data_IF_784732789004
#
_entry.id   IF_784732789004
#
_cell.length_a   1.000
_cell.length_b   1.000
_cell.length_c   1.000
_cell.angle_alpha   90.00
_cell.angle_beta   90.00
_cell.angle_gamma   90.00
#
_symmetry.space_group_name_H-M   'P 1'
#
loop_
_entity.id
_entity.type
_entity.pdbx_description
1 polymer ?
#
# COMPACT_ATOMS: atom_id res chain seq x y z
N UNK A 1 -70.62 18.61 47.65
CA UNK A 1 -69.55 19.77 48.03
C UNK A 1 -68.27 18.93 48.43
N UNK A 2 -67.53 20.07 47.54
CA UNK A 2 -65.76 20.03 48.01
C UNK A 2 -65.21 18.89 47.61
N UNK A 3 -64.10 18.91 46.30
CA UNK A 3 -63.33 19.36 46.45
C UNK A 3 -61.75 18.48 46.46
N UNK A 4 -61.39 17.48 45.54
CA UNK A 4 -60.76 18.21 44.14
C UNK A 4 -58.98 18.29 44.82
N UNK A 5 -58.00 17.54 44.31
CA UNK A 5 -56.54 18.22 44.15
C UNK A 5 -55.46 16.09 45.03
N UNK A 6 -54.71 15.86 43.89
CA UNK A 6 -53.14 15.09 44.22
C UNK A 6 -53.14 14.22 45.27
N UNK A 7 -52.59 13.48 45.23
CA UNK A 7 -51.32 12.68 44.04
C UNK A 7 -50.68 11.40 43.79
N UNK A 8 -50.35 11.32 41.98
CA UNK A 8 -50.29 10.08 41.62
C UNK A 8 -48.77 10.16 41.86
N UNK A 9 -48.35 9.23 42.49
CA UNK A 9 -46.74 8.83 43.30
C UNK A 9 -46.47 7.85 41.62
N UNK A 10 -46.30 8.30 40.50
CA UNK A 10 -45.43 7.28 39.63
C UNK A 10 -44.09 7.14 39.89
N UNK A 11 -43.71 6.60 40.43
CA UNK A 11 -42.39 5.83 40.79
C UNK A 11 -41.85 5.77 39.28
N UNK A 12 -41.55 6.10 38.26
CA UNK A 12 -40.70 5.72 37.18
C UNK A 12 -39.49 5.33 37.80
N UNK A 13 -39.30 3.85 37.58
CA UNK A 13 -38.04 3.46 37.89
C UNK A 13 -37.49 3.61 36.22
N UNK A 14 -36.50 4.63 36.29
CA UNK A 14 -35.26 4.70 35.06
C UNK A 14 -34.38 3.77 34.96
N UNK A 15 -35.04 2.81 34.29
CA UNK A 15 -34.36 1.59 33.65
C UNK A 15 -33.10 2.62 32.49
N UNK A 16 -31.98 3.10 33.06
CA UNK A 16 -30.71 3.13 32.68
C UNK A 16 -30.38 2.40 31.92
N UNK A 17 -30.66 2.05 30.76
CA UNK A 17 -29.81 1.23 29.74
C UNK A 17 -28.65 1.85 29.52
N UNK A 18 -27.41 1.79 30.46
CA UNK A 18 -26.02 2.24 29.62
C UNK A 18 -26.14 1.20 28.40
N UNK A 19 -26.25 2.56 27.44
CA UNK A 19 -25.27 1.88 26.10
C UNK A 19 -24.15 2.21 26.45
N UNK A 20 -23.48 0.83 26.41
CA UNK A 20 -21.85 0.51 26.33
C UNK A 20 -21.61 1.06 24.69
N UNK A 21 -20.94 1.78 24.86
CA UNK A 21 -20.26 2.67 23.62
C UNK A 21 -19.34 1.87 23.61
N UNK A 22 -19.54 0.60 22.47
CA UNK A 22 -18.98 0.06 21.85
C UNK A 22 -17.83 0.85 21.25
N UNK A 23 -16.23 0.78 21.56
CA UNK A 23 -14.85 1.95 21.09
C UNK A 23 -14.99 1.46 19.59
N UNK A 24 -15.81 2.69 18.66
CA UNK A 24 -15.70 2.57 17.58
C UNK A 24 -14.26 2.31 17.30
N UNK A 25 -13.56 1.06 16.61
CA UNK A 25 -12.54 0.81 16.43
C UNK A 25 -12.25 1.82 15.02
N UNK A 26 -11.34 2.61 15.33
CA UNK A 26 -10.92 3.38 14.11
C UNK A 26 -11.06 2.95 12.87
N UNK A 27 -11.48 2.06 12.42
CA UNK A 27 -11.84 1.48 10.80
C UNK A 27 -11.21 3.26 10.23
N UNK A 28 -10.34 3.32 9.71
CA UNK A 28 -9.87 5.05 8.97
C UNK A 28 -10.25 4.35 7.48
N UNK A 29 -11.13 5.00 7.14
CA UNK A 29 -12.23 4.82 6.12
C UNK A 29 -10.84 4.77 4.21
N UNK A 30 -11.18 3.72 3.62
CA UNK A 30 -10.50 3.89 2.92
C UNK A 30 -10.90 4.23 1.47
N UNK A 31 -10.75 4.94 0.57
CA UNK A 31 -11.63 5.55 -0.42
C UNK A 31 -11.08 4.39 -1.82
N UNK A 32 -11.86 4.47 -2.67
CA UNK A 32 -11.77 3.59 -3.63
C UNK A 32 -12.00 4.59 -4.78
N UNK A 33 -10.60 4.69 -5.81
CA UNK A 33 -10.21 5.43 -6.70
C UNK A 33 -11.40 6.11 -7.68
N UNK A 34 -11.92 6.82 -8.26
CA UNK A 34 -13.24 7.11 -8.98
C UNK A 34 -12.90 6.57 -10.47
N UNK A 35 -11.50 7.08 -10.55
CA UNK A 35 -10.53 6.43 -12.03
C UNK A 35 -10.04 4.99 -12.30
N UNK A 36 -10.03 4.39 -12.66
CA UNK A 36 -9.02 3.42 -13.22
C UNK A 36 -7.42 3.39 -13.00
N UNK A 37 -7.01 4.57 -13.46
CA UNK A 37 -5.57 5.42 -13.59
C UNK A 37 -5.04 5.75 -12.72
N UNK A 38 -4.16 4.88 -11.45
CA UNK A 38 -3.30 6.22 -10.78
C UNK A 38 -2.54 6.68 -11.12
N UNK A 39 -2.41 7.90 -10.94
CA UNK A 39 -0.95 8.77 -11.21
C UNK A 39 -0.85 9.64 -9.61
N UNK A 40 0.58 9.71 -9.80
CA UNK A 40 1.03 10.98 -8.29
C UNK A 40 0.95 10.93 -7.04
N UNK A 41 -0.12 11.42 -6.39
CA UNK A 41 0.23 11.74 -5.00
C UNK A 41 -0.84 11.13 -4.10
N UNK A 42 -0.79 9.97 -3.39
CA UNK A 42 -2.52 9.80 -2.53
C UNK A 42 -1.97 9.64 -0.85
N UNK A 43 -2.44 10.60 0.04
CA UNK A 43 -2.39 11.13 1.28
C UNK A 43 -3.43 10.43 1.96
N UNK A 44 -4.54 10.30 1.38
CA UNK A 44 -5.72 9.21 2.23
C UNK A 44 -5.66 7.74 1.94
N UNK A 45 -5.91 6.98 2.65
CA UNK A 45 -6.32 5.31 2.55
C UNK A 45 -6.72 5.22 1.56
N UNK A 46 -6.62 4.27 0.54
CA UNK A 46 -6.65 3.72 -1.01
C UNK A 46 -7.14 2.39 -0.78
N UNK A 47 -7.80 2.18 -1.65
CA UNK A 47 -8.45 0.95 -1.86
C UNK A 47 -8.58 0.35 -3.36
N UNK A 48 -8.17 -0.31 -4.01
CA UNK A 48 -7.71 -0.88 -5.31
C UNK A 48 -8.70 -2.49 -5.43
N UNK A 49 -10.13 -2.94 -5.46
CA UNK A 49 -10.47 -4.03 -5.55
C UNK A 49 -10.42 -4.32 -6.96
N UNK A 50 -10.71 -5.61 -6.67
CA UNK A 50 -10.66 -6.83 -8.02
C UNK A 50 -11.82 -6.71 -8.54
N UNK A 51 -12.85 -6.13 -9.20
CA UNK A 51 -13.67 -6.55 -9.65
C UNK A 51 -13.47 -5.48 -11.30
N UNK A 52 -12.60 -4.68 -11.16
CA UNK A 52 -11.39 -4.09 -12.50
C UNK A 52 -10.35 -4.38 -12.60
N UNK A 53 -9.71 -3.84 -13.54
CA UNK A 53 -8.27 -3.71 -13.55
C UNK A 53 -7.98 -2.43 -13.37
N UNK A 54 -6.91 -2.30 -12.90
CA UNK A 54 -6.10 -0.51 -12.74
C UNK A 54 -5.21 -0.39 -13.35
N UNK A 55 -4.70 0.80 -13.47
CA UNK A 55 -3.21 1.52 -14.31
C UNK A 55 -2.89 2.34 -13.37
N UNK A 56 -1.59 1.84 -13.23
CA UNK A 56 -0.36 3.19 -13.01
C UNK A 56 0.47 3.55 -13.72
N UNK A 57 0.43 5.14 -13.47
CA UNK A 57 1.05 5.73 -14.64
C UNK A 57 2.46 6.44 -14.23
N UNK A 58 3.48 6.28 -14.37
CA UNK A 58 4.35 6.52 -14.00
C UNK A 58 4.71 5.80 -11.84
N UNK A 59 5.12 6.94 -11.37
CA UNK A 59 5.23 6.77 -10.42
C UNK A 59 3.95 7.40 -9.66
N UNK A 60 3.44 6.41 -8.14
CA UNK A 60 2.24 6.22 -7.37
C UNK A 60 2.61 6.77 -6.59
N UNK A 61 2.95 7.49 -5.62
CA UNK A 61 3.20 7.75 -4.22
C UNK A 61 2.28 8.08 -3.08
N UNK A 62 2.43 7.06 -2.21
CA UNK A 62 1.44 6.69 -1.13
C UNK A 62 2.11 7.03 0.40
N UNK A 63 1.79 8.39 1.00
CA UNK A 63 2.09 9.58 1.96
C UNK A 63 1.09 9.62 2.95
N UNK A 64 1.58 10.67 3.91
CA UNK A 64 0.88 11.26 4.99
C UNK A 64 0.02 9.89 6.13
N UNK A 65 1.42 8.96 5.91
CA UNK A 65 1.08 8.09 7.23
C UNK A 65 -0.69 7.58 6.87
N UNK A 66 -0.61 7.24 5.47
CA UNK A 66 -1.68 6.47 4.42
C UNK A 66 -1.37 5.22 3.89
N UNK A 67 -2.68 4.50 3.79
CA UNK A 67 -2.46 2.66 3.59
C UNK A 67 -2.72 2.59 1.74
N UNK A 68 -2.03 2.29 0.84
CA UNK A 68 -2.66 1.02 -0.31
C UNK A 68 -2.89 0.17 -0.05
N UNK A 69 -4.52 -0.66 0.13
CA UNK A 69 -4.68 -1.58 0.15
C UNK A 69 -5.00 -1.79 -1.08
N UNK A 70 -4.99 -3.69 -1.47
CA UNK A 70 -5.34 -3.92 -2.44
C UNK A 70 -6.05 -5.61 -2.46
N UNK A 71 -7.03 -5.56 -2.76
CA UNK A 71 -7.56 -6.80 -2.72
C UNK A 71 -6.90 -7.79 -3.52
N UNK A 72 -6.71 -9.45 -2.80
CA UNK A 72 -6.85 -10.04 -3.36
C UNK A 72 -7.31 -10.48 -5.39
N UNK A 73 -6.81 -11.02 -6.39
CA UNK A 73 -7.02 -11.29 -7.52
C UNK A 73 -6.91 -9.72 -8.13
N UNK A 74 -6.43 -8.63 -7.53
CA UNK A 74 -6.49 -7.98 -8.26
C UNK A 74 -5.37 -7.50 -9.43
N UNK A 75 -5.90 -7.48 -10.45
CA UNK A 75 -4.60 -6.73 -11.67
C UNK A 75 -4.21 -5.18 -11.94
N UNK A 76 -2.99 -5.63 -11.77
CA UNK A 76 -2.79 -3.80 -12.05
C UNK A 76 -1.89 -3.85 -12.90
N UNK A 77 -1.62 -2.86 -14.45
CA UNK A 77 -1.04 -2.37 -15.50
C UNK A 77 -0.27 -0.98 -14.99
N UNK A 78 1.05 -1.17 -15.12
CA UNK A 78 2.26 -0.46 -14.34
C UNK A 78 2.74 0.19 -16.18
N UNK A 79 2.36 1.08 -16.32
CA UNK A 79 2.99 2.13 -17.32
C UNK A 79 4.04 3.26 -17.17
N UNK A 80 5.28 2.99 -17.83
CA UNK A 80 5.81 4.30 -17.67
C UNK A 80 5.58 5.76 -17.69
N UNK A 81 6.38 6.93 -17.57
CA UNK A 81 5.74 7.99 -17.72
C UNK A 81 6.31 8.57 -18.96
N UNK A 82 5.83 8.66 -20.09
CA UNK A 82 6.53 9.37 -21.14
C UNK A 82 7.17 10.19 -20.82
N UNK A 83 7.25 10.89 -20.58
CA UNK A 83 8.00 12.54 -19.92
C UNK A 83 8.93 12.24 -18.69
N UNK A 84 8.44 11.23 -18.14
CA UNK A 84 9.91 11.52 -17.02
C UNK A 84 10.85 10.43 -17.31
N UNK A 85 10.95 9.34 -18.07
CA UNK A 85 11.72 8.45 -18.46
C UNK A 85 12.48 7.43 -17.36
N UNK A 86 12.02 7.85 -15.83
CA UNK A 86 12.45 7.03 -14.29
C UNK A 86 11.72 5.69 -14.31
N UNK A 87 10.55 5.50 -14.93
CA UNK A 87 10.04 4.27 -15.17
C UNK A 87 8.54 4.50 -14.67
N UNK A 88 8.07 3.55 -13.75
CA UNK A 88 7.06 3.39 -12.94
C UNK A 88 6.69 2.53 -12.01
N UNK A 89 5.74 2.43 -11.37
CA UNK A 89 4.86 1.52 -9.87
C UNK A 89 4.68 2.19 -8.87
N UNK A 90 5.10 1.82 -7.53
CA UNK A 90 4.16 2.11 -6.26
C UNK A 90 5.17 2.60 -5.34
N UNK A 91 5.26 3.91 -4.71
CA UNK A 91 6.32 4.32 -3.67
C UNK A 91 5.37 4.45 -2.36
N UNK A 92 5.77 3.85 -1.47
CA UNK A 92 5.39 3.72 -0.30
C UNK A 92 6.10 4.81 0.74
N UNK A 93 5.92 5.79 0.98
CA UNK A 93 6.95 6.47 1.99
C UNK A 93 6.97 6.16 3.48
N UNK A 94 7.68 6.58 4.65
CA UNK A 94 7.85 6.49 5.55
C UNK A 94 6.85 6.44 6.23
N UNK A 95 6.64 5.93 7.40
CA UNK A 95 5.09 6.10 7.44
C UNK A 95 4.16 5.53 7.30
N UNK A 96 3.80 5.25 5.63
CA UNK A 96 2.56 5.09 4.93
C UNK A 96 2.79 3.16 4.56
N UNK A 97 1.82 2.85 4.49
CA UNK A 97 1.92 0.95 4.46
C UNK A 97 1.08 0.82 2.52
N UNK A 98 1.59 -0.65 2.36
CA UNK A 98 0.95 -1.13 1.46
C UNK A 98 0.58 -2.61 2.31
N UNK A 99 -0.57 -3.08 1.58
CA UNK A 99 -1.01 -4.00 2.11
C UNK A 99 -1.58 -4.85 0.78
N UNK A 100 -0.83 -5.55 0.94
CA UNK A 100 -1.00 -6.57 -0.71
C UNK A 100 -1.30 -7.83 -0.36
N UNK A 101 -2.46 -8.54 -0.26
CA UNK A 101 -2.15 -10.00 0.48
C UNK A 101 -2.98 -10.52 -0.57
N UNK A 102 -2.86 -10.67 -1.79
CA UNK A 102 -3.15 -12.14 -2.59
C UNK A 102 -3.65 -13.50 -2.12
N UNK A 103 -3.69 -14.55 -2.70
CA UNK A 103 -3.85 -15.89 -2.14
C UNK A 103 -3.37 -16.64 -3.13
N UNK A 104 -3.17 -17.86 -2.93
CA UNK A 104 -2.56 -18.92 -3.89
C UNK A 104 -3.78 -19.14 -5.14
N UNK A 105 -4.83 -19.04 -5.00
CA UNK A 105 -5.97 -19.23 -6.01
C UNK A 105 -6.37 -17.61 -6.63
N UNK A 106 -6.08 -16.56 -5.60
CA UNK A 106 -6.29 -15.12 -6.29
C UNK A 106 -4.95 -14.21 -6.20
N UNK A 107 -3.42 -14.78 -6.52
CA UNK A 107 -2.72 -13.46 -6.74
C UNK A 107 -2.68 -12.50 -7.35
N UNK A 108 -2.37 -11.25 -6.10
CA UNK A 108 -2.22 -9.57 -6.77
C UNK A 108 -1.20 -9.83 -7.99
N UNK A 109 -1.60 -9.48 -8.94
CA UNK A 109 -0.78 -9.16 -10.19
C UNK A 109 -0.13 -7.79 -10.98
N UNK A 110 0.70 -7.24 -10.77
CA UNK A 110 1.40 -6.48 -11.59
C UNK A 110 2.22 -6.56 -13.21
N UNK A 111 1.67 -5.98 -13.85
CA UNK A 111 2.62 -6.07 -15.48
C UNK A 111 2.86 -4.71 -15.78
N UNK A 112 4.03 -4.88 -15.68
CA UNK A 112 5.57 -3.38 -16.00
C UNK A 112 5.62 -3.89 -17.72
N UNK A 113 4.78 -3.01 -18.74
CA UNK A 113 4.63 -2.85 -19.77
C UNK A 113 6.24 -2.06 -20.59
N UNK A 114 7.07 -1.26 -19.91
CA UNK A 114 8.11 -0.84 -20.73
C UNK A 114 9.18 -0.73 -19.45
N UNK A 115 9.93 -1.55 -20.02
CA UNK A 115 10.95 -1.69 -18.65
C UNK A 115 12.71 -1.80 -19.17
N UNK A 116 12.30 -1.32 -20.94
CA UNK A 116 13.93 -1.16 -21.39
C UNK A 116 14.58 0.09 -21.20
N UNK A 117 13.61 0.91 -21.47
CA UNK A 117 13.95 2.45 -21.21
C UNK A 117 13.75 3.22 -20.03
N UNK A 118 13.22 2.27 -18.99
CA UNK A 118 12.95 2.38 -17.31
C UNK A 118 14.53 2.11 -16.60
N UNK A 119 15.34 3.18 -15.87
CA UNK A 119 15.95 3.17 -14.70
C UNK A 119 15.16 1.96 -13.86
N UNK A 120 14.19 2.29 -13.24
CA UNK A 120 13.57 1.55 -12.24
C UNK A 120 12.19 1.25 -12.34
N UNK A 121 11.59 0.22 -12.42
CA UNK A 121 10.10 -0.07 -12.33
C UNK A 121 10.18 -1.20 -10.69
N UNK A 122 9.01 -0.82 -10.40
CA UNK A 122 8.59 -1.46 -9.55
C UNK A 122 8.06 -1.26 -8.00
N UNK A 123 7.55 -1.87 -7.29
CA UNK A 123 7.68 -1.26 -5.99
C UNK A 123 8.46 -1.61 -4.73
N UNK A 124 8.43 0.16 -4.45
CA UNK A 124 9.27 0.15 -3.64
C UNK A 124 8.93 0.56 -1.65
N UNK A 125 9.02 0.29 -0.95
CA UNK A 125 8.81 0.23 0.42
C UNK A 125 9.82 1.16 1.16
N UNK A 126 9.31 2.46 1.50
CA UNK A 126 10.33 3.59 2.51
C UNK A 126 9.66 2.65 3.99
N UNK A 127 10.75 2.48 4.76
CA UNK A 127 10.81 2.34 6.47
C UNK A 127 10.91 2.98 7.45
N UNK A 128 10.77 3.32 8.33
CA UNK A 128 11.23 3.40 9.61
C UNK A 128 12.67 2.80 10.05
N UNK A 129 13.13 1.94 9.77
CA UNK A 129 14.00 1.02 10.41
C UNK A 129 15.41 1.39 9.94
N UNK A 130 16.54 1.42 10.48
CA UNK A 130 17.74 1.67 10.52
C UNK A 130 18.45 1.28 9.23
N UNK A 131 19.19 2.54 8.43
CA UNK A 131 19.78 2.53 6.64
C UNK A 131 21.37 3.25 6.96
N UNK A 132 22.03 2.27 6.33
CA UNK A 132 23.62 2.93 6.40
C UNK A 132 23.83 3.71 5.09
N UNK A 133 22.74 3.40 4.04
CA UNK A 133 23.05 3.83 2.77
C UNK A 133 22.09 4.91 2.51
N UNK A 134 22.25 6.02 1.45
CA UNK A 134 21.60 6.99 1.07
C UNK A 134 21.16 6.59 -0.40
N UNK A 135 19.99 6.61 -0.59
CA UNK A 135 19.21 5.93 -2.01
C UNK A 135 18.81 7.54 -2.75
N UNK A 136 18.63 7.68 -3.88
CA UNK A 136 18.28 8.82 -4.56
C UNK A 136 17.65 8.28 -5.63
N UNK A 137 15.74 8.75 -5.67
CA UNK A 137 15.21 8.08 -7.07
C UNK A 137 15.96 8.72 -8.59
N UNK A 138 15.88 8.00 -9.10
CA UNK A 138 15.99 8.55 -10.40
C UNK A 138 15.62 10.09 -10.90
N UNK A 139 14.30 10.40 -10.41
CA UNK A 139 14.09 11.55 -10.47
C UNK A 139 14.90 12.71 -9.53
N UNK A 140 15.71 12.26 -9.19
CA UNK A 140 16.75 13.32 -7.79
C UNK A 140 16.09 13.67 -6.82
N UNK A 141 14.06 13.39 -6.73
CA UNK A 141 13.25 13.45 -5.16
C UNK A 141 14.31 12.82 -4.15
N UNK A 142 14.20 13.69 -3.03
CA UNK A 142 14.57 12.87 -2.22
C UNK A 142 13.26 12.51 -1.28
N UNK A 143 13.13 11.54 -1.03
CA UNK A 143 12.06 10.55 -0.02
C UNK A 143 12.52 10.76 1.18
N UNK A 144 11.65 10.93 2.21
CA UNK A 144 12.21 10.07 3.77
C UNK A 144 12.07 8.74 3.40
N UNK A 145 13.14 8.35 4.31
CA UNK A 145 13.22 6.78 4.54
C UNK A 145 14.26 6.25 5.56
N UNK A 146 14.21 5.03 6.31
CA UNK A 146 14.91 5.12 7.52
C UNK A 146 14.22 5.59 8.52
N UNK A 147 15.49 5.54 9.96
CA UNK A 147 15.12 5.33 11.35
C UNK A 147 15.57 4.96 12.27
N UNK A 148 14.97 4.84 13.74
CA UNK A 148 15.43 4.12 14.07
C UNK A 148 14.91 3.54 15.11
N UNK A 149 13.61 2.60 14.10
CA UNK A 149 12.66 2.15 14.54
C UNK A 149 12.85 0.39 13.95
N UNK A 150 13.73 -0.70 14.69
CA UNK A 150 14.05 -1.61 14.02
C UNK A 150 12.95 -2.83 13.78
N UNK A 151 11.76 -2.08 14.52
CA UNK A 151 10.44 -3.08 14.39
C UNK A 151 9.33 -2.26 13.56
N UNK A 152 9.55 -1.31 12.67
CA UNK A 152 8.63 -1.11 11.48
C UNK A 152 8.31 -1.61 11.01
N UNK A 153 6.83 -1.53 10.83
CA UNK A 153 5.93 -2.77 9.82
C UNK A 153 5.46 -1.30 8.76
N UNK A 154 6.26 -1.75 7.35
CA UNK A 154 6.36 -0.87 6.33
C UNK A 154 5.23 -1.59 5.10
N UNK A 155 4.37 -2.74 5.44
CA UNK A 155 3.90 -3.50 4.82
C UNK A 155 3.60 -4.66 5.09
N UNK A 156 2.37 -5.32 3.83
CA UNK A 156 2.65 -6.80 3.74
C UNK A 156 2.66 -7.13 2.41
N UNK A 157 3.32 -7.64 1.83
CA UNK A 157 3.20 -8.47 0.75
C UNK A 157 2.97 -9.73 0.51
N UNK A 158 2.11 -10.45 0.26
CA UNK A 158 1.64 -11.87 -0.08
C UNK A 158 0.75 -12.18 -0.97
N UNK A 159 1.57 -13.40 -1.61
CA UNK A 159 1.06 -13.92 -3.12
C UNK A 159 0.80 -12.63 -4.02
N UNK A 160 2.41 -11.86 -3.99
CA UNK A 160 1.86 -10.98 -5.37
C UNK A 160 3.28 -11.76 -7.24
N UNK A 161 2.57 -11.49 -7.63
CA UNK A 161 3.24 -11.70 -9.03
C UNK A 161 3.35 -10.30 -9.54
N UNK A 162 4.88 -10.22 -10.10
CA UNK A 162 5.40 -9.04 -10.82
C UNK A 162 6.30 -9.23 -12.08
N UNK A 163 5.54 -9.00 -13.16
CA UNK A 163 5.49 -9.74 -14.66
C UNK A 163 6.39 -8.04 -15.01
N UNK A 164 7.58 -8.10 -15.65
CA UNK A 164 8.67 -7.08 -16.28
C UNK A 164 8.80 -7.90 -17.70
N UNK A 165 8.74 -6.97 -18.82
CA UNK A 165 8.96 -7.15 -20.48
C UNK A 165 9.95 -7.26 -20.36
N UNK A 166 10.75 -6.88 -19.51
CA UNK A 166 12.51 -6.94 -19.70
C UNK A 166 12.92 -6.34 -18.64
N UNK A 167 13.93 -6.73 -17.72
CA UNK A 167 14.34 -6.44 -16.25
C UNK A 167 15.72 -5.51 -16.42
N UNK A 168 16.03 -4.60 -16.16
CA UNK A 168 17.21 -3.96 -15.37
C UNK A 168 17.53 -3.50 -14.18
N UNK A 169 16.51 -3.24 -13.32
CA UNK A 169 16.80 -3.03 -11.72
C UNK A 169 15.18 -3.74 -11.30
N UNK A 170 15.64 -3.48 -9.90
CA UNK A 170 14.93 -5.09 -9.00
C UNK A 170 13.62 -4.25 -9.07
N UNK A 171 12.58 -5.36 -9.10
CA UNK A 171 11.25 -5.10 -9.10
C UNK A 171 10.77 -4.94 -7.91
N UNK A 172 11.40 -5.31 -6.49
CA UNK A 172 11.25 -4.54 -5.16
C UNK A 172 12.18 -3.82 -5.00
N UNK A 173 11.96 -2.79 -4.41
CA UNK A 173 12.97 -2.57 -3.31
C UNK A 173 12.57 -1.53 -1.97
N UNK A 174 13.08 -2.82 -0.86
CA UNK A 174 13.17 -2.37 0.67
C UNK A 174 14.20 -1.31 1.25
N UNK A 175 13.94 -0.09 1.53
CA UNK A 175 14.40 1.02 2.01
C UNK A 175 14.32 0.99 3.55
N UNK A 176 14.83 0.94 4.46
CA UNK A 176 14.75 0.63 6.02
C UNK A 176 13.96 -0.04 6.17
N UNK A 177 13.29 -1.08 6.04
CA UNK A 177 12.33 -1.53 6.22
C UNK A 177 12.02 -2.70 7.66
N UNK A 178 11.34 -2.44 8.46
CA UNK A 178 11.88 -3.15 10.00
C UNK A 178 11.66 -4.22 10.02
N UNK A 179 11.38 -5.24 10.89
CA UNK A 179 11.62 -7.02 10.87
C UNK A 179 9.69 -7.29 11.04
N UNK A 180 8.68 -6.21 11.55
CA UNK A 180 7.48 -6.53 11.67
C UNK A 180 7.08 -5.85 9.73
N UNK A 181 7.76 -5.84 8.94
CA UNK A 181 7.50 -6.20 7.66
C UNK A 181 7.39 -7.59 6.88
N UNK A 182 5.93 -8.21 6.51
CA UNK A 182 5.74 -8.91 5.83
C UNK A 182 6.35 -9.19 4.31
N UNK A 183 7.02 -9.95 4.09
CA UNK A 183 7.10 -10.68 2.73
C UNK A 183 6.88 -12.04 2.28
N UNK A 184 5.79 -12.34 2.10
CA UNK A 184 5.67 -13.99 1.55
C UNK A 184 5.33 -14.36 -0.11
N UNK A 185 5.47 -15.30 -0.15
CA UNK A 185 4.85 -15.73 -1.48
C UNK A 185 5.05 -14.28 -3.31
N UNK A 186 6.30 -13.58 -2.99
CA UNK A 186 6.26 -12.96 -4.20
C UNK A 186 7.25 -13.82 -5.65
N UNK A 187 6.41 -13.54 -6.25
CA UNK A 187 7.25 -14.19 -7.88
C UNK A 187 7.27 -13.51 -8.32
N UNK A 188 8.33 -12.63 -9.17
CA UNK A 188 8.87 -12.28 -10.00
C UNK A 188 9.79 -12.81 -11.45
N UNK A 189 8.42 -12.07 -13.16
CA UNK A 189 8.86 -13.18 -13.88
C UNK A 189 9.62 -12.04 -14.57
N UNK A 190 10.39 -12.28 -15.53
CA UNK A 190 11.39 -11.29 -16.60
C UNK A 190 11.37 -12.05 -17.59
N UNK A 191 10.58 -11.42 -18.42
CA UNK A 191 10.31 -11.94 -19.72
C UNK A 191 11.77 -11.86 -21.03
N UNK A 192 12.75 -12.32 -20.42
CA UNK A 192 13.92 -12.16 -20.92
C UNK A 192 15.16 -13.01 -20.31
N UNK A 193 15.73 -14.06 -21.28
CA UNK A 193 16.36 -15.05 -21.27
C UNK A 193 17.46 -14.72 -21.70
N UNK A 194 18.61 -14.11 -20.28
CA UNK A 194 20.31 -14.00 -21.19
C UNK A 194 20.61 -14.09 -19.66
N UNK A 195 22.04 -15.16 -19.20
CA UNK A 195 23.09 -15.60 -18.65
C UNK A 195 23.05 -14.40 -17.33
N UNK A 196 23.35 -15.44 -16.63
CA UNK A 196 23.76 -14.97 -15.11
C UNK A 196 25.47 -14.81 -15.18
N UNK A 197 25.28 -13.13 -15.01
CA UNK A 197 26.39 -13.03 -14.35
C UNK A 197 25.68 -11.98 -12.58
N UNK A 198 25.78 -12.39 -12.07
CA UNK A 198 24.79 -12.35 -10.55
C UNK A 198 25.38 -11.15 -9.80
N UNK A 199 24.50 -9.69 -9.50
CA UNK A 199 24.82 -9.35 -8.34
C UNK A 199 23.51 -9.39 -7.74
N UNK A 200 24.15 -10.76 -6.85
CA UNK A 200 23.42 -10.99 -5.66
C UNK A 200 23.97 -12.42 -4.94
N UNK A 201 25.09 -12.43 -4.69
CA UNK A 201 25.62 -12.64 -3.13
C UNK A 201 25.44 -12.02 -2.11
N UNK A 202 24.23 -12.20 -1.57
CA UNK A 202 23.65 -12.33 -0.17
C UNK A 202 23.10 -13.86 0.13
#
# INVERSE_FOLDING_TARGET
MKTLVLYIAILLLLASCDKEDVPLQHTKEEIVPVDDTLRGVFSANTLLTNDRNWCVKGWVYIINRSSLRIEPGTKIKVLPDPAAKSGGGIIIVRDSKLVAQGTAGLPIRFQFTDTVHARLNGVMLMGNAFQRKSFVLPEGKELSYGGDLPEDSSGVIDYVELKFHHMISPGILFLGVGSKTCIDHVTMDTGVSINTEGYNDL
#
